data_IF_210634333321
#
_entry.id   IF_210634333321
#
_cell.length_a   1.000
_cell.length_b   1.000
_cell.length_c   1.000
_cell.angle_alpha   90.00
_cell.angle_beta   90.00
_cell.angle_gamma   90.00
#
_symmetry.space_group_name_H-M   'P 1'
#
loop_
_entity.id
_entity.type
_entity.pdbx_description
1 polymer ?
#
# COMPACT_ATOMS: atom_id res chain seq x y z
N UNK A 1 18.26 2.16 16.51
CA UNK A 1 16.95 2.05 16.59
C UNK A 1 16.68 1.26 15.03
N UNK A 2 15.77 0.52 15.65
CA UNK A 2 15.03 -0.69 15.21
C UNK A 2 13.86 -0.08 13.97
N UNK A 3 13.47 -0.30 12.74
CA UNK A 3 12.42 -0.20 11.90
C UNK A 3 11.28 -1.49 13.00
N UNK A 4 10.18 -0.97 13.01
CA UNK A 4 8.62 -0.87 13.24
C UNK A 4 8.24 -1.66 12.09
N UNK A 5 8.44 -0.84 10.35
CA UNK A 5 7.87 -1.27 9.39
C UNK A 5 8.04 -2.32 9.13
N UNK A 6 7.02 -3.36 8.65
CA UNK A 6 6.81 -4.79 7.81
C UNK A 6 6.51 -4.69 6.59
N UNK A 7 7.96 -5.32 5.84
CA UNK A 7 7.47 -5.37 4.92
C UNK A 7 6.38 -6.46 4.11
N UNK A 8 5.64 -6.53 3.35
CA UNK A 8 4.57 -7.32 3.01
C UNK A 8 5.58 -8.61 2.35
N UNK A 9 5.48 -10.13 2.80
CA UNK A 9 6.34 -10.97 2.02
C UNK A 9 6.02 -10.47 0.89
N UNK A 10 4.49 -11.24 -0.11
CA UNK A 10 3.54 -11.15 -1.35
C UNK A 10 3.95 -10.08 -2.46
N UNK A 11 4.81 -8.77 -2.00
CA UNK A 11 4.38 -7.81 -2.36
C UNK A 11 5.69 -7.46 -3.28
N UNK A 12 5.84 -6.69 -4.32
CA UNK A 12 6.84 -6.53 -5.47
C UNK A 12 6.23 -5.11 -5.32
N UNK A 13 8.15 -4.27 -5.61
CA UNK A 13 8.65 -2.73 -5.23
C UNK A 13 8.07 -2.52 -6.41
N UNK A 14 7.48 -1.11 -6.63
CA UNK A 14 7.57 -0.05 -8.01
C UNK A 14 8.63 -0.01 -8.58
N UNK A 15 8.89 -0.17 -9.53
CA UNK A 15 10.15 0.81 -9.90
C UNK A 15 10.77 1.80 -11.06
N UNK A 16 11.12 2.78 -11.14
CA UNK A 16 11.35 3.91 -12.08
C UNK A 16 12.34 3.42 -13.01
N UNK A 17 12.33 3.29 -14.43
CA UNK A 17 13.06 2.92 -15.50
C UNK A 17 12.76 4.50 -17.04
N UNK A 18 14.14 5.32 -17.33
CA UNK A 18 14.12 6.38 -18.01
C UNK A 18 12.54 6.95 -18.11
N UNK A 19 12.34 7.31 -16.98
CA UNK A 19 11.04 8.29 -16.44
C UNK A 19 9.64 7.39 -16.75
N UNK A 20 9.87 6.25 -16.57
CA UNK A 20 8.23 5.16 -16.75
C UNK A 20 8.52 4.67 -15.37
N UNK A 21 7.39 4.59 -14.88
CA UNK A 21 6.62 3.82 -13.89
C UNK A 21 6.54 2.50 -13.94
N UNK A 22 7.32 1.45 -14.05
CA UNK A 22 6.91 0.41 -14.12
C UNK A 22 6.46 -0.61 -12.66
N UNK A 23 5.24 -0.48 -12.30
CA UNK A 23 4.59 -1.26 -11.71
C UNK A 23 3.91 -2.69 -11.98
N UNK A 24 3.92 -3.57 -10.84
CA UNK A 24 3.79 -4.87 -11.12
C UNK A 24 2.56 -5.14 -10.74
N UNK A 25 2.22 -6.27 -10.84
CA UNK A 25 0.64 -6.76 -10.63
C UNK A 25 0.33 -6.78 -8.91
N UNK A 26 1.17 -7.18 -8.46
CA UNK A 26 1.41 -7.00 -6.70
C UNK A 26 2.54 -5.80 -6.29
N UNK A 27 1.48 -4.78 -5.95
CA UNK A 27 2.60 -3.75 -5.78
C UNK A 27 2.56 -3.64 -4.05
N UNK A 28 3.85 -3.11 -3.56
CA UNK A 28 3.82 -2.86 -1.92
C UNK A 28 3.82 -1.24 -2.23
N UNK A 29 2.46 -0.78 -1.56
CA UNK A 29 2.06 0.52 -1.18
C UNK A 29 2.34 1.23 0.12
N UNK A 30 3.22 1.86 0.29
CA UNK A 30 3.31 2.46 1.73
C UNK A 30 1.94 3.54 2.21
N UNK A 31 1.11 2.89 3.46
CA UNK A 31 0.52 4.07 3.81
C UNK A 31 0.05 4.36 5.16
N UNK A 32 -0.24 5.20 5.50
CA UNK A 32 -0.20 5.97 7.13
C UNK A 32 -1.26 6.38 7.12
N UNK A 33 -1.51 5.98 8.24
CA UNK A 33 -2.85 5.69 9.09
C UNK A 33 -3.15 7.02 9.70
N UNK A 34 -2.86 8.43 9.77
CA UNK A 34 -2.48 9.13 10.19
C UNK A 34 -3.45 9.60 11.77
N UNK A 35 -3.31 10.70 12.33
CA UNK A 35 -4.13 10.58 13.29
C UNK A 35 -5.55 11.60 13.62
N UNK A 36 -6.46 11.25 14.21
CA UNK A 36 -7.84 12.02 14.43
C UNK A 36 -8.54 11.05 13.68
N UNK A 37 -9.42 11.12 12.91
CA UNK A 37 -10.09 10.65 11.99
C UNK A 37 -9.70 9.52 10.99
N UNK A 38 -8.62 9.61 11.04
CA UNK A 38 -7.19 8.79 9.92
C UNK A 38 -7.72 7.32 10.72
N UNK A 39 -8.03 7.42 11.72
CA UNK A 39 -8.33 5.62 12.10
C UNK A 39 -9.70 5.30 11.57
N UNK A 40 -11.02 6.44 11.49
CA UNK A 40 -12.09 6.19 10.95
C UNK A 40 -12.02 5.49 9.13
N UNK A 41 -11.13 6.74 8.82
CA UNK A 41 -11.01 7.25 6.93
C UNK A 41 -10.17 6.00 6.34
N UNK A 42 -9.03 5.47 7.08
CA UNK A 42 -7.97 4.81 6.15
C UNK A 42 -8.34 3.33 6.25
N UNK A 43 -9.50 2.67 7.04
CA UNK A 43 -9.80 1.40 7.43
C UNK A 43 -10.49 1.35 6.03
N UNK A 44 -11.34 1.99 5.72
CA UNK A 44 -12.63 2.38 4.90
C UNK A 44 -12.06 2.21 3.17
N UNK A 45 -10.86 3.09 3.25
CA UNK A 45 -10.60 3.62 2.11
C UNK A 45 -9.37 2.00 1.47
N UNK A 46 -8.73 1.26 2.56
CA UNK A 46 -8.29 0.43 2.35
C UNK A 46 -9.18 -1.05 1.85
N UNK A 47 -10.10 -0.90 2.03
CA UNK A 47 -11.42 -1.73 1.58
C UNK A 47 -12.40 -1.86 0.79
N UNK A 48 -12.14 -0.52 -0.06
CA UNK A 48 -12.84 0.51 -1.09
C UNK A 48 -12.01 -0.11 -2.29
N UNK A 49 -10.44 0.34 -1.87
CA UNK A 49 -9.85 -0.08 -3.01
C UNK A 49 -9.56 -1.38 -3.28
N UNK A 50 -9.08 -2.12 -2.39
CA UNK A 50 -9.39 -3.66 -2.58
C UNK A 50 -10.17 -4.45 -3.44
N UNK A 51 -11.75 -4.01 -2.66
CA UNK A 51 -12.83 -4.18 -3.79
C UNK A 51 -12.74 -3.74 -5.34
N UNK A 52 -12.49 -2.20 -5.41
CA UNK A 52 -12.25 -2.16 -7.11
C UNK A 52 -10.92 -2.92 -7.42
N UNK A 53 -9.77 -2.67 -7.13
CA UNK A 53 -8.73 -3.43 -7.81
C UNK A 53 -9.27 -5.32 -7.91
N UNK A 54 -9.85 -5.90 -7.20
CA UNK A 54 -10.40 -7.32 -6.89
C UNK A 54 -11.33 -7.83 -8.13
N UNK A 55 -12.06 -6.51 -8.05
CA UNK A 55 -13.70 -6.51 -9.37
C UNK A 55 -13.06 -5.86 -10.48
N UNK A 56 -11.81 -5.27 -10.53
CA UNK A 56 -11.64 -4.51 -11.87
C UNK A 56 -10.33 -5.79 -12.75
N UNK A 57 -9.67 -6.25 -11.71
CA UNK A 57 -8.93 -7.47 -13.01
C UNK A 57 -8.78 -8.73 -12.14
N UNK A 58 -9.72 -8.69 -11.44
CA UNK A 58 -10.48 -10.65 -11.07
C UNK A 58 -9.43 -11.69 -10.69
N UNK A 59 -8.77 -10.67 -9.45
CA UNK A 59 -7.86 -11.50 -9.09
C UNK A 59 -6.43 -11.63 -9.38
N UNK A 60 -6.22 -10.79 -10.90
CA UNK A 60 -4.95 -10.91 -11.29
C UNK A 60 -4.01 -9.99 -10.86
N UNK A 61 -4.50 -9.04 -9.91
CA UNK A 61 -4.16 -7.45 -9.42
C UNK A 61 -4.58 -7.33 -7.92
N UNK A 62 -3.55 -7.49 -7.00
CA UNK A 62 -3.67 -6.92 -5.39
C UNK A 62 -2.74 -6.33 -5.14
N UNK A 63 -2.82 -5.45 -4.28
CA UNK A 63 -2.12 -4.05 -3.10
C UNK A 63 -1.85 -4.72 -2.30
N UNK A 64 -0.34 -4.97 -2.28
CA UNK A 64 0.53 -5.13 -0.86
C UNK A 64 0.76 -3.80 -0.17
N UNK A 65 -0.47 -3.84 0.94
CA UNK A 65 -0.20 -2.40 1.84
C UNK A 65 0.86 -2.79 2.93
N UNK A 66 1.77 -1.46 3.29
CA UNK A 66 2.43 -1.38 4.09
C UNK A 66 2.34 -0.35 5.05
N UNK A 67 1.64 -0.66 6.08
CA UNK A 67 1.93 0.90 7.04
C UNK A 67 3.01 1.14 7.38
N UNK A 68 3.19 2.88 7.39
CA UNK A 68 4.32 2.68 7.64
C UNK A 68 4.14 4.44 8.94
N UNK A 69 4.92 4.76 9.81
CA UNK A 69 4.86 5.64 10.59
C UNK A 69 5.72 6.68 10.20
N UNK A 70 4.62 8.42 10.04
CA UNK A 70 6.02 9.59 10.04
C UNK A 70 6.92 9.27 11.46
N UNK A 71 8.51 9.68 11.28
CA UNK A 71 9.18 9.85 12.31
C UNK A 71 8.94 10.80 13.40
N UNK A 72 8.54 10.14 14.54
CA UNK A 72 7.78 10.99 15.85
C UNK A 72 9.82 12.22 15.76
N UNK A 73 9.61 12.87 16.04
CA UNK A 73 10.47 14.12 16.16
C UNK A 73 10.91 13.55 17.89
#
# INVERSE_FOLDING_TARGET
MESKVVVPVEGKKITLQNGKLNVPENPIIPFIEGDGIGVDVTPAMLKVVDAAVEKAYKGERKISWMEIFPLAF
#
